data_IF_749248139058
#
_entry.id   IF_749248139058
#
_cell.length_a   1.000
_cell.length_b   1.000
_cell.length_c   1.000
_cell.angle_alpha   90.00
_cell.angle_beta   90.00
_cell.angle_gamma   90.00
#
_symmetry.space_group_name_H-M   'P 1'
#
loop_
_entity.id
_entity.type
_entity.pdbx_description
1 polymer ?
#
# COMPACT_ATOMS: atom_id res chain seq x y z
N UNK A 1 14.47 -0.88 28.62
CA UNK A 1 13.91 -1.63 27.74
C UNK A 1 13.89 -0.67 26.34
N UNK A 2 14.48 -0.36 25.72
CA UNK A 2 14.02 0.32 24.27
C UNK A 2 13.01 -0.63 23.90
N UNK A 3 11.97 0.11 23.96
CA UNK A 3 10.74 -0.89 22.76
C UNK A 3 10.90 -0.01 21.82
N UNK A 4 11.64 -0.55 20.62
CA UNK A 4 11.92 -0.24 19.00
C UNK A 4 10.42 0.56 18.67
N UNK A 5 10.14 1.76 18.21
CA UNK A 5 8.72 2.54 18.05
C UNK A 5 8.09 1.52 17.07
N UNK A 6 7.04 0.96 16.94
CA UNK A 6 6.46 0.22 16.15
C UNK A 6 6.36 0.64 15.06
N UNK A 7 6.15 0.00 14.04
CA UNK A 7 5.82 0.80 12.90
C UNK A 7 4.12 0.82 12.48
N UNK A 8 4.18 1.35 11.28
CA UNK A 8 2.88 1.02 10.99
C UNK A 8 2.47 0.05 10.15
N UNK A 9 3.31 -0.70 9.53
CA UNK A 9 2.59 -1.87 8.68
C UNK A 9 2.70 -3.17 10.19
N UNK A 10 3.66 -2.71 11.29
CA UNK A 10 3.83 -4.13 12.04
C UNK A 10 2.32 -3.89 12.88
N UNK A 11 2.16 -2.79 13.06
CA UNK A 11 0.66 -2.29 14.09
C UNK A 11 -0.71 -2.26 12.85
N UNK A 12 -0.78 -2.58 11.88
CA UNK A 12 -1.51 -3.16 10.99
C UNK A 12 -1.84 -4.52 10.87
N UNK A 13 -0.73 -4.94 10.38
CA UNK A 13 -0.45 -6.83 9.91
C UNK A 13 -0.32 -7.73 11.15
N UNK A 14 0.35 -7.45 12.35
CA UNK A 14 1.06 -8.17 13.36
C UNK A 14 -0.40 -9.09 13.75
N UNK A 15 -1.16 -7.88 14.35
CA UNK A 15 -3.00 -9.07 14.53
C UNK A 15 -3.72 -9.29 13.66
N UNK A 16 -3.41 -9.21 12.04
CA UNK A 16 -4.24 -9.61 11.27
C UNK A 16 -3.55 -11.13 11.01
N UNK A 17 -1.60 -11.34 10.69
CA UNK A 17 -1.19 -12.48 11.03
C UNK A 17 -1.06 -13.04 12.00
N UNK A 18 -1.36 -12.87 12.87
CA UNK A 18 -1.64 -13.36 14.27
C UNK A 18 -3.20 -14.42 14.25
N UNK A 19 -4.03 -13.64 13.76
CA UNK A 19 -5.55 -14.65 13.29
C UNK A 19 -5.70 -15.22 12.05
N UNK A 20 -5.89 -14.94 10.72
CA UNK A 20 -6.05 -15.32 9.68
C UNK A 20 -4.87 -14.78 8.93
N UNK A 21 -3.53 -15.12 8.73
CA UNK A 21 -2.58 -15.09 7.97
C UNK A 21 -3.12 -15.74 6.01
N UNK A 22 -3.86 -16.83 6.08
CA UNK A 22 -3.82 -17.21 5.12
C UNK A 22 -5.50 -16.37 4.37
N UNK A 23 -6.22 -15.71 4.65
CA UNK A 23 -7.67 -15.16 4.42
C UNK A 23 -7.01 -14.31 3.24
N UNK A 24 -7.83 -13.89 2.53
CA UNK A 24 -7.76 -12.82 1.86
C UNK A 24 -7.57 -11.58 2.38
N UNK A 25 -6.84 -10.56 2.18
CA UNK A 25 -6.25 -9.27 2.62
C UNK A 25 -6.48 -7.75 2.12
N UNK A 26 -6.51 -8.03 0.44
CA UNK A 26 -6.54 -7.39 -0.43
C UNK A 26 -6.85 -7.94 -2.25
N UNK A 27 -8.05 -8.13 -2.27
CA UNK A 27 -8.28 -8.01 -4.05
C UNK A 27 -9.02 -6.96 -4.68
N UNK A 28 -8.41 -6.78 -5.75
CA UNK A 28 -8.15 -6.09 -7.04
C UNK A 28 -9.18 -6.12 -7.55
N UNK A 29 -9.73 -5.70 -8.11
CA UNK A 29 -10.79 -5.48 -10.17
C UNK A 29 -10.12 -4.43 -10.36
N UNK A 30 -9.91 -4.43 -11.77
CA UNK A 30 -10.00 -4.17 -12.86
C UNK A 30 -11.00 -4.05 -13.93
N UNK A 31 -12.23 -3.35 -13.72
CA UNK A 31 -13.27 -3.88 -14.76
C UNK A 31 -13.06 -3.56 -15.91
N UNK A 32 -12.09 -2.42 -16.67
CA UNK A 32 -11.65 -2.09 -18.31
C UNK A 32 -11.46 -3.07 -18.82
N UNK A 33 -9.86 -3.57 -17.52
CA UNK A 33 -9.09 -4.91 -18.28
C UNK A 33 -9.32 -6.45 -17.92
N UNK A 34 -10.76 -6.67 -16.73
CA UNK A 34 -10.93 -7.81 -16.30
C UNK A 34 -9.85 -8.37 -15.15
N UNK A 35 -8.95 -7.49 -14.85
CA UNK A 35 -7.93 -8.27 -14.08
C UNK A 35 -9.13 -8.06 -12.52
N UNK A 36 -8.44 -9.80 -11.81
CA UNK A 36 -8.70 -9.84 -10.83
C UNK A 36 -7.28 -10.08 -9.97
N UNK A 37 -7.01 -9.77 -9.00
CA UNK A 37 -5.63 -10.55 -7.83
C UNK A 37 -6.32 -10.16 -6.58
N UNK A 38 -5.92 -11.72 -6.37
CA UNK A 38 -5.87 -11.31 -4.75
C UNK A 38 -4.90 -11.90 -3.55
N UNK A 39 -4.50 -11.30 -3.00
CA UNK A 39 -3.64 -11.15 -1.89
C UNK A 39 -3.83 -11.89 -1.09
N UNK A 40 -3.44 -12.72 0.28
CA UNK A 40 -3.72 -13.40 1.52
C UNK A 40 -2.68 -12.00 2.19
N UNK A 41 -3.43 -11.90 3.50
CA UNK A 41 -2.40 -11.21 4.52
C UNK A 41 -0.69 -11.53 4.48
N UNK A 42 -0.59 -12.68 4.83
CA UNK A 42 1.05 -13.53 4.33
C UNK A 42 1.86 -12.93 3.08
N UNK A 43 0.87 -13.13 1.82
CA UNK A 43 1.49 -12.87 0.27
C UNK A 43 1.33 -11.34 0.43
N UNK A 44 0.57 -10.34 0.84
CA UNK A 44 0.89 -9.17 1.30
C UNK A 44 2.36 -8.84 1.53
N UNK A 45 2.19 -9.27 2.81
CA UNK A 45 2.94 -8.85 3.89
C UNK A 45 4.82 -9.31 3.35
N UNK A 46 4.69 -10.56 2.69
CA UNK A 46 6.01 -10.82 1.74
C UNK A 46 6.24 -9.61 0.52
N UNK A 47 5.11 -9.63 -0.48
CA UNK A 47 5.87 -8.30 -0.82
C UNK A 47 6.35 -7.20 -0.04
N UNK A 48 5.42 -6.34 0.88
CA UNK A 48 6.28 -5.23 1.44
C UNK A 48 7.19 -5.69 2.44
N UNK A 49 7.34 -6.68 2.87
CA UNK A 49 9.00 -6.94 3.16
C UNK A 49 10.01 -6.98 2.09
N UNK A 50 9.51 -7.20 0.69
CA UNK A 50 10.50 -6.93 -0.37
C UNK A 50 10.90 -5.63 -0.64
N UNK A 51 9.79 -5.03 -0.64
CA UNK A 51 9.45 -3.57 -0.97
C UNK A 51 10.41 -2.97 -0.05
N UNK A 52 9.96 -2.94 1.28
CA UNK A 52 11.18 -2.43 2.84
C UNK A 52 12.35 -3.08 2.80
N UNK A 53 13.27 -4.04 2.20
CA UNK A 53 14.63 -4.48 1.35
C UNK A 53 14.67 -3.95 0.54
N UNK A 54 14.06 -3.81 -0.61
CA UNK A 54 14.56 -2.74 -1.95
C UNK A 54 14.54 -1.33 -1.44
N UNK A 55 13.85 -0.76 -0.52
CA UNK A 55 14.07 0.56 -0.34
C UNK A 55 15.64 0.93 0.49
N UNK A 56 15.63 0.10 1.66
CA UNK A 56 16.82 0.21 2.55
C UNK A 56 18.20 -0.26 1.61
N UNK A 57 18.39 -1.60 0.81
CA UNK A 57 19.23 -2.13 -0.06
C UNK A 57 20.29 -1.89 -0.75
N UNK A 58 18.60 -0.97 -2.00
CA UNK A 58 19.15 -1.05 -3.10
C UNK A 58 19.17 0.98 -3.42
N UNK A 59 17.95 1.55 -2.42
CA UNK A 59 18.09 2.92 -2.43
C UNK A 59 18.92 3.56 -0.75
N UNK A 60 19.41 2.86 -0.40
CA UNK A 60 19.83 3.33 1.29
C UNK A 60 19.36 4.05 1.98
N UNK A 61 17.67 3.83 1.68
CA UNK A 61 17.00 4.61 2.64
C UNK A 61 17.04 4.67 4.13
N UNK A 62 17.04 5.70 4.58
CA UNK A 62 17.22 5.49 6.25
C UNK A 62 15.71 5.65 6.72
N UNK A 63 15.62 5.55 8.22
CA UNK A 63 14.05 5.61 8.48
C UNK A 63 14.08 6.88 8.53
N UNK A 64 12.78 7.75 8.69
CA UNK A 64 12.91 9.08 8.80
C UNK A 64 12.72 10.27 7.07
N UNK A 65 13.23 9.05 6.45
CA UNK A 65 13.47 9.80 5.16
C UNK A 65 12.14 9.84 4.45
N UNK A 66 11.98 10.92 3.32
CA UNK A 66 10.85 10.69 2.94
C UNK A 66 10.51 10.12 1.40
N UNK A 67 9.30 8.98 1.33
CA UNK A 67 8.76 8.11 0.12
C UNK A 67 7.82 8.99 -0.87
N UNK A 68 7.91 9.22 -1.72
CA UNK A 68 6.97 9.84 -2.54
C UNK A 68 6.86 8.65 -3.19
N UNK A 69 4.47 8.69 -3.03
CA UNK A 69 3.66 7.60 -3.89
C UNK A 69 3.13 8.07 -4.46
N UNK A 70 3.23 7.82 -6.07
CA UNK A 70 2.60 8.30 -6.94
C UNK A 70 1.89 7.71 -7.59
N UNK A 71 1.14 6.26 -7.06
CA UNK A 71 0.10 5.18 -7.55
C UNK A 71 -0.95 5.47 -7.62
N UNK A 72 -2.15 5.24 -8.25
CA UNK A 72 -3.55 4.64 -7.94
C UNK A 72 -3.68 3.86 -6.85
N UNK A 73 -4.98 3.71 -6.42
CA UNK A 73 -5.41 2.55 -5.54
C UNK A 73 -5.18 1.14 -6.34
N UNK A 74 -4.02 0.48 -5.92
CA UNK A 74 -3.62 -1.00 -6.27
C UNK A 74 -3.18 -1.84 -5.34
N UNK A 75 -3.33 -2.99 -5.88
CA UNK A 75 -2.75 -4.01 -4.52
C UNK A 75 -1.39 -3.95 -4.80
N UNK A 76 -0.71 -3.46 -5.66
CA UNK A 76 0.76 -3.33 -5.31
C UNK A 76 1.10 -1.60 -4.71
N UNK A 77 0.22 -1.19 -5.16
CA UNK A 77 0.42 0.61 -4.04
C UNK A 77 0.35 -0.03 -2.22
N UNK A 78 -0.59 -0.96 -2.33
CA UNK A 78 -1.11 -1.76 -1.37
C UNK A 78 0.20 -2.22 -0.41
N UNK A 79 0.75 -2.72 -1.08
CA UNK A 79 2.51 -3.76 -0.74
C UNK A 79 3.43 -2.88 -0.46
N UNK A 80 3.65 -1.57 -1.57
CA UNK A 80 4.72 -0.23 -1.62
C UNK A 80 4.42 0.55 -0.12
N UNK A 81 3.07 0.68 -0.33
CA UNK A 81 2.91 1.64 1.12
C UNK A 81 3.47 1.08 2.62
N UNK A 82 2.79 -0.33 2.59
CA UNK A 82 3.34 -1.06 3.48
C UNK A 82 4.65 -1.46 3.92
N UNK A 83 5.63 -1.54 2.86
CA UNK A 83 6.87 -1.80 2.59
C UNK A 83 7.46 -0.25 2.92
N UNK A 84 6.82 1.05 2.19
CA UNK A 84 7.95 1.88 2.78
C UNK A 84 7.50 2.35 4.38
N UNK A 85 6.52 2.44 5.30
CA UNK A 85 6.61 2.18 6.65
C UNK A 85 6.82 1.08 7.14
N UNK A 86 7.17 -0.03 6.82
CA UNK A 86 7.80 -1.10 7.47
C UNK A 86 9.63 -0.93 7.45
N UNK A 87 9.92 -0.04 6.64
CA UNK A 87 11.43 0.45 5.95
C UNK A 87 11.48 2.26 7.45
N UNK A 88 10.26 2.57 7.97
CA UNK A 88 10.37 3.84 8.52
C UNK A 88 10.23 5.04 8.03
N UNK A 89 10.23 4.56 6.26
CA UNK A 89 9.53 5.92 5.51
C UNK A 89 8.84 6.55 6.59
N UNK A 90 8.64 8.32 5.81
CA UNK A 90 7.63 8.89 5.95
C UNK A 90 7.04 8.96 4.38
N UNK A 91 5.66 8.58 4.20
CA UNK A 91 5.15 8.37 3.23
C UNK A 91 4.24 9.87 2.61
N UNK A 92 4.54 10.70 1.15
CA UNK A 92 4.21 11.48 0.72
C UNK A 92 3.09 10.60 -0.42
N UNK A 93 2.10 11.84 -0.40
CA UNK A 93 1.34 11.51 -1.77
C UNK A 93 1.43 12.60 -3.01
N UNK A 94 1.79 13.12 -3.06
CA UNK A 94 1.98 14.36 -3.77
C UNK A 94 3.30 14.64 -4.17
N UNK A 95 3.88 15.41 -5.03
CA UNK A 95 5.46 15.73 -5.65
C UNK A 95 6.16 16.25 -4.95
N UNK A 96 7.26 15.99 -4.26
CA UNK A 96 7.99 16.69 -3.35
C UNK A 96 9.58 16.40 -3.34
N UNK A 97 10.23 17.66 -3.98
CA UNK A 97 11.67 17.69 -4.11
C UNK A 97 12.50 17.29 -2.93
N UNK A 98 11.89 17.04 -1.73
CA UNK A 98 12.32 16.55 -0.47
C UNK A 98 12.43 15.18 0.00
N UNK A 99 11.81 14.23 -0.91
CA UNK A 99 11.62 13.45 -1.33
C UNK A 99 13.23 12.29 -1.36
N UNK A 100 13.08 11.22 -1.01
CA UNK A 100 14.81 10.94 -1.43
C UNK A 100 14.68 9.72 -2.75
N UNK A 101 12.96 9.16 -2.32
CA UNK A 101 12.78 8.29 -2.91
C UNK A 101 11.31 8.14 -3.90
N UNK A 102 11.58 8.28 -5.21
CA UNK A 102 9.85 7.88 -5.62
C UNK A 102 9.76 6.79 -5.93
N UNK A 103 8.23 6.31 -5.85
CA UNK A 103 7.69 4.90 -6.48
C UNK A 103 6.22 5.32 -7.35
N UNK A 104 5.96 5.21 -8.44
CA UNK A 104 5.78 5.98 -9.40
C UNK A 104 5.02 4.86 -10.46
N UNK A 105 3.65 5.61 -10.98
CA UNK A 105 3.58 4.91 -12.07
C UNK A 105 4.22 5.52 -13.72
N UNK A 106 4.05 4.72 -14.34
CA UNK A 106 5.07 5.51 -16.32
C UNK A 106 4.53 7.21 -16.66
N UNK A 107 2.74 6.97 -16.06
CA UNK A 107 2.30 8.53 -16.37
C UNK A 107 2.59 9.79 -15.59
N UNK A 108 3.49 9.00 -14.08
CA UNK A 108 4.09 10.80 -13.30
C UNK A 108 5.09 10.28 -13.19
N UNK A 109 6.32 9.89 -14.18
CA UNK A 109 7.57 9.70 -13.99
C UNK A 109 8.18 11.18 -14.28
N UNK A 110 7.33 12.03 -14.94
CA UNK A 110 7.95 13.68 -15.45
C UNK A 110 7.28 14.50 -13.52
N UNK A 111 6.84 13.91 -12.91
CA UNK A 111 6.14 14.77 -11.51
C UNK A 111 7.45 14.80 -10.52
N UNK A 112 8.67 13.69 -10.94
CA UNK A 112 9.65 13.37 -10.32
C UNK A 112 10.87 13.55 -10.32
N UNK A 113 11.26 14.43 -11.92
CA UNK A 113 12.71 14.83 -12.20
C UNK A 113 13.89 14.72 -10.93
N UNK A 114 13.16 15.66 -9.78
CA UNK A 114 14.10 16.13 -8.68
C UNK A 114 14.75 15.08 -7.89
N UNK A 115 13.66 13.71 -7.32
CA UNK A 115 13.91 12.59 -6.69
C UNK A 115 15.16 12.00 -7.08
N UNK A 116 16.34 11.95 -6.38
CA UNK A 116 17.05 11.31 -6.51
C UNK A 116 17.10 9.62 -6.76
N UNK A 117 16.13 8.69 -6.32
CA UNK A 117 15.87 7.55 -6.51
C UNK A 117 14.63 7.70 -6.83
N UNK A 118 14.44 6.73 -8.07
CA UNK A 118 13.01 6.46 -8.54
C UNK A 118 12.92 5.22 -9.11
N UNK A 119 11.60 4.66 -8.89
CA UNK A 119 11.36 3.17 -9.28
C UNK A 119 10.04 3.55 -9.94
N UNK A 120 9.82 2.80 -11.06
CA UNK A 120 8.18 2.92 -11.54
C UNK A 120 8.17 1.75 -11.45
N UNK A 121 6.65 1.53 -11.35
CA UNK A 121 5.36 -0.01 -11.51
C UNK A 121 4.87 0.14 -13.07
N UNK A 122 4.70 -0.93 -13.70
CA UNK A 122 3.75 -1.26 -14.62
C UNK A 122 1.99 -1.64 -14.25
N UNK A 123 2.30 -1.79 -13.04
CA UNK A 123 1.08 -2.08 -12.22
C UNK A 123 0.44 -3.24 -13.24
N UNK A 124 0.90 -4.23 -13.40
CA UNK A 124 0.65 -4.97 -14.37
C UNK A 124 0.26 -6.07 -13.53
N UNK A 125 -0.73 -7.03 -13.83
CA UNK A 125 -1.62 -7.98 -13.35
C UNK A 125 -0.13 -9.15 -12.69
N UNK A 126 0.72 -9.37 -13.96
CA UNK A 126 1.26 -11.09 -13.33
C UNK A 126 2.84 -9.65 -12.97
N UNK A 127 3.09 -8.55 -12.82
CA UNK A 127 4.02 -7.48 -12.16
C UNK A 127 5.04 -7.95 -13.36
N UNK A 128 4.52 -7.79 -14.43
CA UNK A 128 5.58 -7.44 -15.32
C UNK A 128 6.45 -6.37 -15.58
N UNK A 129 7.96 -6.41 -15.95
CA UNK A 129 8.60 -5.04 -16.41
C UNK A 129 8.12 -3.90 -16.93
N UNK A 130 8.55 -2.81 -16.45
CA UNK A 130 7.92 -1.91 -17.80
C UNK A 130 8.77 -1.40 -18.80
N UNK A 131 8.45 -1.49 -19.95
CA UNK A 131 9.81 -1.44 -21.15
C UNK A 131 10.23 -0.34 -21.38
N UNK A 132 11.75 -0.19 -22.00
CA UNK A 132 12.40 1.27 -22.22
C UNK A 132 12.49 2.07 -21.40
N UNK A 133 12.82 1.91 -19.89
CA UNK A 133 12.76 2.70 -18.95
C UNK A 133 13.82 3.86 -19.20
N UNK A 134 14.11 5.22 -18.93
CA UNK A 134 15.16 5.95 -18.93
C UNK A 134 15.95 5.05 -18.15
N UNK A 135 17.57 5.60 -18.83
CA UNK A 135 18.96 5.50 -17.35
C UNK A 135 18.98 5.88 -16.57
N UNK A 136 18.84 5.08 -15.41
CA UNK A 136 18.79 5.94 -13.97
C UNK A 136 17.43 5.46 -13.07
N UNK A 137 16.38 5.09 -13.81
CA UNK A 137 15.11 4.78 -13.36
C UNK A 137 15.03 3.74 -13.09
N UNK A 138 14.63 2.47 -12.16
CA UNK A 138 14.60 1.53 -11.41
C UNK A 138 13.19 0.76 -12.25
N UNK A 139 13.42 -0.19 -12.28
CA UNK A 139 11.86 -1.25 -12.99
C UNK A 139 11.79 -1.92 -11.54
N UNK A 140 10.75 -1.48 -10.71
CA UNK A 140 10.00 -2.33 -9.40
C UNK A 140 10.09 -3.76 -9.59
N UNK A 141 9.31 -4.12 -11.15
CA UNK A 141 8.78 -5.48 -10.83
C UNK A 141 10.23 -6.50 -11.11
N UNK A 142 11.37 -5.99 -11.66
CA UNK A 142 12.18 -6.40 -11.58
C UNK A 142 13.56 -6.59 -10.40
N UNK A 143 13.86 -4.99 -9.82
CA UNK A 143 14.03 -5.18 -8.26
C UNK A 143 13.93 -5.87 -7.44
N UNK A 144 12.52 -5.66 -7.13
CA UNK A 144 11.83 -6.02 -5.95
C UNK A 144 11.81 -7.46 -5.99
N UNK A 145 11.72 -8.22 -6.83
CA UNK A 145 11.82 -9.98 -6.69
C UNK A 145 13.16 -10.36 -6.08
N UNK A 146 14.14 -9.76 -6.21
CA UNK A 146 15.78 -10.69 -5.96
C UNK A 146 15.09 -9.96 -4.57
N UNK A 147 14.97 -9.51 -3.69
CA UNK A 147 14.79 -9.13 -1.96
C UNK A 147 14.43 -10.34 -1.32
N UNK A 148 14.69 -10.56 0.17
CA UNK A 148 14.04 -11.08 0.90
C UNK A 148 12.06 -11.10 1.07
N UNK A 149 11.66 -11.90 1.28
CA UNK A 149 10.35 -11.83 1.98
C UNK A 149 10.11 -12.09 3.56
N UNK A 150 11.07 -11.21 4.47
CA UNK A 150 11.50 -11.00 5.68
C UNK A 150 12.16 -9.60 5.94
N UNK A 151 11.58 -8.83 6.40
CA UNK A 151 12.03 -7.76 7.13
C UNK A 151 11.79 -7.57 9.01
N UNK A 152 13.14 -6.83 9.11
CA UNK A 152 13.31 -6.05 10.48
C UNK A 152 13.45 -4.63 9.99
N UNK A 153 12.35 -3.91 11.15
CA UNK A 153 12.52 -2.91 11.44
C UNK A 153 13.18 -2.45 12.11
N UNK A 154 14.07 -1.34 12.21
CA UNK A 154 15.48 -0.70 12.73
C UNK A 154 14.52 0.89 14.03
N UNK A 155 13.64 1.54 13.25
CA UNK A 155 13.59 2.58 14.35
C UNK A 155 11.70 2.93 13.45
N UNK A 156 10.87 3.44 13.72
CA UNK A 156 9.54 4.10 13.03
C UNK A 156 9.82 5.46 12.88
N UNK A 157 9.53 5.77 11.86
CA UNK A 157 9.51 6.99 11.42
C UNK A 157 8.42 8.01 11.80
N UNK A 158 7.73 9.26 11.40
CA UNK A 158 6.60 9.93 11.14
C UNK A 158 6.13 8.92 9.59
N UNK A 159 4.54 9.00 9.93
CA UNK A 159 4.28 8.00 8.63
C UNK A 159 3.84 8.18 7.92
N UNK A 160 2.84 9.20 7.74
CA UNK A 160 1.98 9.83 6.30
C UNK A 160 1.86 11.25 6.68
N UNK A 161 2.37 11.98 5.60
CA UNK A 161 2.21 13.30 5.87
C UNK A 161 2.76 14.28 7.04
N UNK A 162 3.76 14.07 7.39
CA UNK A 162 4.01 14.66 8.85
C UNK A 162 3.68 13.83 10.00
N UNK A 163 2.47 12.70 10.04
CA UNK A 163 2.39 12.43 10.59
C UNK A 163 2.87 11.07 11.53
N UNK A 164 2.80 11.44 12.63
CA UNK A 164 3.40 9.73 13.21
C UNK A 164 2.36 8.57 13.44
N UNK A 165 3.38 7.61 13.63
CA UNK A 165 2.47 6.36 13.46
C UNK A 165 0.92 6.61 14.25
N UNK A 166 1.36 6.54 15.94
CA UNK A 166 -0.03 6.81 16.69
C UNK A 166 -0.59 7.92 16.27
N UNK A 167 -0.94 8.74 15.67
CA UNK A 167 -1.52 9.91 14.84
C UNK A 167 -2.37 9.35 13.69
N UNK A 168 -1.62 8.42 12.66
CA UNK A 168 -2.31 8.07 11.87
C UNK A 168 -3.24 6.47 11.90
N UNK A 169 -2.91 5.43 13.27
CA UNK A 169 -3.51 4.72 13.72
C UNK A 169 -5.08 5.16 14.31
N UNK A 170 -4.95 6.58 15.07
CA UNK A 170 -5.96 6.93 15.88
C UNK A 170 -7.21 7.51 14.52
N UNK A 171 -6.27 8.28 13.81
CA UNK A 171 -7.41 8.62 12.56
C UNK A 171 -7.95 7.38 12.31
N UNK A 172 -6.98 6.36 11.34
CA UNK A 172 -7.63 5.10 10.95
C UNK A 172 -8.86 4.42 11.82
N UNK A 173 -8.65 4.30 13.00
CA UNK A 173 -9.39 4.00 14.02
C UNK A 173 -10.75 4.56 14.00
N UNK A 174 -10.81 5.56 14.05
CA UNK A 174 -11.78 6.54 14.14
C UNK A 174 -12.71 6.84 12.56
N UNK A 175 -11.46 7.04 11.42
CA UNK A 175 -12.51 6.55 10.40
C UNK A 175 -12.88 5.17 10.64
N UNK A 176 -12.58 3.66 10.80
CA UNK A 176 -13.15 2.46 10.60
C UNK A 176 -14.60 2.55 11.73
N UNK A 177 -14.45 3.11 12.99
CA UNK A 177 -15.46 3.34 13.60
C UNK A 177 -17.06 3.94 13.23
N UNK A 178 -16.19 5.66 12.36
CA UNK A 178 -17.60 6.66 11.39
C UNK A 178 -17.79 5.38 10.72
N UNK A 179 -17.12 5.28 9.99
CA UNK A 179 -17.70 3.79 8.52
C UNK A 179 -18.31 2.48 9.27
N UNK A 180 -18.43 2.43 10.03
CA UNK A 180 -18.77 0.67 11.25
C UNK A 180 -17.78 -0.39 10.66
N UNK A 181 -16.81 -0.08 10.13
CA UNK A 181 -16.01 -1.56 9.90
C UNK A 181 -15.67 -2.16 11.21
N UNK A 182 -15.98 -3.36 11.09
CA UNK A 182 -15.36 -4.74 12.15
C UNK A 182 -14.38 -5.53 10.88
N UNK A 183 -13.69 -6.13 12.47
CA UNK A 183 -12.65 -7.29 11.56
C UNK A 183 -13.65 -8.59 11.22
N UNK A 184 -14.44 -8.78 10.77
CA UNK A 184 -15.46 -9.50 10.19
C UNK A 184 -15.94 -8.87 8.71
N UNK A 185 -15.47 -7.69 8.53
CA UNK A 185 -16.23 -7.21 7.05
C UNK A 185 -15.07 -7.72 5.94
N UNK A 186 -15.82 -7.41 5.07
CA UNK A 186 -15.38 -7.86 3.96
C UNK A 186 -15.57 -6.57 2.75
N UNK A 187 -14.50 -5.25 2.62
CA UNK A 187 -15.18 -3.98 2.54
C UNK A 187 -15.13 -3.94 0.80
N UNK A 188 -15.82 -3.40 0.12
CA UNK A 188 -15.50 -3.34 -1.08
C UNK A 188 -15.55 -1.47 -1.42
N UNK A 189 -14.36 -1.20 -1.84
CA UNK A 189 -14.26 0.03 -2.16
C UNK A 189 -13.84 0.91 -3.70
N UNK A 190 -14.27 1.66 -4.30
CA UNK A 190 -13.73 2.24 -5.75
C UNK A 190 -12.81 3.77 -5.28
N UNK A 191 -13.20 3.98 -4.33
CA UNK A 191 -12.53 5.32 -4.18
C UNK A 191 -10.33 5.46 -3.96
N UNK A 192 -10.25 6.32 -4.75
CA UNK A 192 -8.83 6.53 -5.04
C UNK A 192 -7.91 6.97 -3.43
N UNK A 193 -6.58 6.62 -3.38
CA UNK A 193 -5.45 6.82 -2.15
C UNK A 193 -4.62 8.09 -2.36
N UNK A 194 -5.67 9.39 -3.23
CA UNK A 194 -4.51 10.17 -3.56
C UNK A 194 -4.28 11.22 -2.78
N UNK A 195 -5.16 11.63 -1.65
CA UNK A 195 -4.86 12.04 -0.27
C UNK A 195 -4.57 11.30 0.94
N UNK A 196 -3.86 12.18 2.26
CA UNK A 196 -3.66 11.45 3.60
C UNK A 196 -5.07 10.69 4.06
N UNK A 197 -6.27 11.70 3.90
CA UNK A 197 -7.32 11.43 4.36
C UNK A 197 -8.16 10.23 3.71
N UNK A 198 -8.15 10.31 2.18
CA UNK A 198 -8.81 8.76 1.48
C UNK A 198 -7.86 7.62 1.45
N UNK A 199 -6.60 7.96 1.55
CA UNK A 199 -6.00 6.58 2.13
C UNK A 199 -5.79 6.19 3.45
N UNK A 200 -6.11 6.85 4.73
CA UNK A 200 -6.80 6.40 6.04
C UNK A 200 -7.75 6.23 6.08
N UNK A 201 -8.92 6.23 4.95
CA UNK A 201 -10.35 5.93 5.32
C UNK A 201 -10.47 4.52 4.31
N UNK A 202 -9.78 4.37 3.02
CA UNK A 202 -9.87 4.04 2.00
C UNK A 202 -9.13 2.40 2.33
N UNK A 203 -7.92 2.65 2.90
CA UNK A 203 -6.87 1.17 3.32
C UNK A 203 -6.58 1.05 4.65
N UNK A 204 -5.65 2.16 5.04
CA UNK A 204 -5.62 1.98 6.61
C UNK A 204 -7.16 1.78 7.77
N UNK A 205 -7.49 2.27 7.08
CA UNK A 205 -8.74 1.79 8.52
C UNK A 205 -9.40 0.56 8.16
N UNK A 206 -9.49 0.19 7.07
CA UNK A 206 -10.06 -1.19 6.93
C UNK A 206 -8.90 -2.16 7.47
N UNK A 207 -7.75 -1.94 7.21
CA UNK A 207 -6.25 -2.55 8.04
C UNK A 207 -6.65 -2.31 9.53
N UNK A 208 -6.62 -1.35 10.31
CA UNK A 208 -6.90 -0.77 11.66
C UNK A 208 -7.98 -1.86 12.24
N UNK A 209 -9.22 -1.76 11.31
CA UNK A 209 -10.27 -2.77 12.06
C UNK A 209 -10.03 -4.25 11.69
N UNK A 210 -8.91 -4.39 11.64
CA UNK A 210 -8.84 -6.19 10.90
C UNK A 210 -9.41 -6.56 9.74
N UNK A 211 -10.42 -5.88 8.80
CA UNK A 211 -11.37 -6.52 7.54
C UNK A 211 -10.57 -6.50 6.44
N UNK A 212 -11.03 -7.51 5.39
CA UNK A 212 -10.30 -7.35 4.25
C UNK A 212 -11.14 -5.82 3.11
N UNK A 213 -10.52 -6.05 2.33
CA UNK A 213 -10.92 -5.17 1.11
C UNK A 213 -10.98 -5.70 -0.04
N UNK A 214 -11.46 -5.34 -0.56
CA UNK A 214 -11.56 -5.40 -2.09
C UNK A 214 -12.25 -4.26 -2.95
N UNK A 215 -10.40 -3.91 -3.62
CA UNK A 215 -10.95 -2.43 -4.34
C UNK A 215 -11.07 -2.60 -5.69
N UNK A 216 -11.58 -1.78 -6.54
CA UNK A 216 -12.01 -1.71 -7.64
C UNK A 216 -11.74 -0.73 -8.58
N UNK A 217 -11.22 -0.73 -9.78
CA UNK A 217 -10.96 0.51 -9.97
C UNK A 217 -11.92 0.20 -12.01
N UNK A 218 -11.92 1.71 -12.27
CA UNK A 218 -12.65 1.47 -13.82
C UNK A 218 -13.75 1.05 -13.38
N UNK A 219 -14.88 1.06 -12.13
CA UNK A 219 -15.78 0.10 -11.94
C UNK A 219 -17.18 0.15 -12.91
N UNK A 220 -17.32 -1.04 -13.26
CA UNK A 220 -18.72 -1.30 -14.24
C UNK A 220 -20.05 -1.27 -13.07
N UNK A 221 -21.07 -0.97 -13.16
CA UNK A 221 -22.10 -0.94 -12.68
C UNK A 221 -22.65 -1.72 -12.74
N UNK A 222 -22.64 -2.73 -13.59
CA UNK A 222 -23.06 -3.86 -14.09
C UNK A 222 -22.90 -5.17 -13.71
N UNK A 223 -21.36 -5.39 -13.26
CA UNK A 223 -20.52 -5.87 -12.17
C UNK A 223 -20.96 -6.16 -10.83
N UNK A 224 -21.15 -4.80 -10.25
CA UNK A 224 -21.65 -4.60 -9.00
C UNK A 224 -22.65 -5.58 -7.81
N UNK A 225 -23.59 -6.30 -8.26
CA UNK A 225 -24.30 -7.19 -8.09
C UNK A 225 -23.69 -8.32 -7.84
N UNK A 226 -22.98 -8.86 -8.55
CA UNK A 226 -22.61 -10.22 -8.72
C UNK A 226 -21.40 -10.25 -7.78
N UNK A 227 -21.04 -9.04 -7.84
CA UNK A 227 -19.09 -8.58 -7.40
C UNK A 227 -19.78 -9.11 -5.48
N UNK A 228 -20.69 -8.43 -5.39
CA UNK A 228 -21.55 -8.44 -4.14
C UNK A 228 -21.43 -10.08 -3.53
N UNK A 229 -22.35 -10.71 -4.50
CA UNK A 229 -22.23 -12.26 -4.25
C UNK A 229 -20.87 -13.26 -3.87
N UNK A 230 -20.22 -12.52 -5.28
CA UNK A 230 -19.11 -13.43 -5.15
C UNK A 230 -18.00 -13.09 -4.30
N UNK A 231 -17.54 -12.53 -3.98
CA UNK A 231 -16.87 -11.91 -3.55
C UNK A 231 -17.43 -11.73 -1.40
N UNK A 232 -18.46 -11.96 -1.20
CA UNK A 232 -19.06 -11.90 -0.12
C UNK A 232 -19.03 -10.36 0.54
N UNK A 233 -19.22 -9.68 -0.06
CA UNK A 233 -19.02 -8.23 0.42
C UNK A 233 -20.10 -8.19 1.44
N UNK A 234 -20.02 -7.63 2.69
CA UNK A 234 -20.38 -7.23 3.92
C UNK A 234 -20.82 -5.72 3.86
N UNK A 235 -20.22 -5.12 3.62
CA UNK A 235 -19.74 -3.43 3.08
C UNK A 235 -19.48 -2.43 2.10
N UNK A 236 -20.04 -1.39 2.01
CA UNK A 236 -19.35 -0.78 0.99
C UNK A 236 -19.12 0.30 1.24
N UNK A 237 -17.81 1.05 1.18
CA UNK A 237 -17.25 2.58 0.90
C UNK A 237 -17.72 3.13 0.26
N UNK A 238 -19.01 4.21 0.59
CA UNK A 238 -19.45 5.17 -0.25
C UNK A 238 -18.37 6.35 -0.46
N UNK A 239 -18.08 7.17 -1.26
CA UNK A 239 -17.27 8.15 -2.00
C UNK A 239 -17.95 9.34 -1.29
#
# INVERSE_FOLDING_TARGET
MNHASRTLTDALLDPILASDPAGPRVTFYDDATGERVELSALTLTNWAAKTANLLRDEFTLEPGARVCVLLPAHWQTAAVLLGAWWAGAEVVLEPDERAEVALVSVDRLDDVDDVPEVAVLSLDAFGRPVPDLPVGITDYATSVRVHGDQFRPTVAGPALAGAGVDDVLEAARASAEAQGITSTDRVSSDADWDSPDALIAGLIAVFAAGASLVQVVNADPSAHARRIDTEKITRQLTR
#
